data_IF_504632263086
#
_entry.id   IF_504632263086
#
_cell.length_a   1.000
_cell.length_b   1.000
_cell.length_c   1.000
_cell.angle_alpha   90.00
_cell.angle_beta   90.00
_cell.angle_gamma   90.00
#
_symmetry.space_group_name_H-M   'P 1'
#
loop_
_entity.id
_entity.type
_entity.pdbx_description
1 polymer ?
#
# COMPACT_ATOMS: atom_id res chain seq x y z
N UNK A 1 -29.06 61.22 14.92
CA UNK A 1 -27.99 60.35 15.01
C UNK A 1 -28.06 58.96 15.54
N UNK A 2 -29.29 58.75 16.33
CA UNK A 2 -29.40 57.20 16.99
C UNK A 2 -29.50 56.21 15.68
N UNK A 3 -30.24 56.65 14.91
CA UNK A 3 -30.90 55.92 13.61
C UNK A 3 -29.49 55.27 12.91
N UNK A 4 -28.25 56.00 12.82
CA UNK A 4 -27.20 55.16 12.33
C UNK A 4 -26.56 54.28 13.02
N UNK A 5 -26.71 54.45 14.77
CA UNK A 5 -25.83 53.58 15.50
C UNK A 5 -26.74 51.99 15.15
N UNK A 6 -28.06 51.87 15.30
CA UNK A 6 -28.60 50.96 15.34
C UNK A 6 -28.97 50.45 14.20
N UNK A 7 -28.54 51.27 12.78
CA UNK A 7 -27.95 50.63 11.22
C UNK A 7 -26.48 49.57 11.53
N UNK A 8 -25.90 50.26 11.99
CA UNK A 8 -24.07 50.08 12.47
C UNK A 8 -24.19 48.66 13.01
N UNK A 9 -25.42 48.48 14.43
CA UNK A 9 -25.23 47.72 14.89
C UNK A 9 -25.82 46.34 14.31
N UNK A 10 -27.22 46.35 13.57
CA UNK A 10 -28.02 45.71 12.84
C UNK A 10 -26.69 44.99 11.58
N UNK A 11 -25.87 45.84 10.54
CA UNK A 11 -25.24 45.33 9.85
C UNK A 11 -23.75 44.62 10.46
N UNK A 12 -23.63 44.67 11.94
CA UNK A 12 -22.91 43.76 12.15
C UNK A 12 -22.88 42.70 13.01
N UNK A 13 -24.11 42.65 12.94
CA UNK A 13 -25.09 41.13 13.57
C UNK A 13 -25.22 40.53 12.20
N UNK A 14 -25.42 41.07 11.05
CA UNK A 14 -25.96 40.31 9.84
C UNK A 14 -24.49 39.51 9.33
N UNK A 15 -23.29 40.64 9.48
CA UNK A 15 -22.08 40.06 9.27
C UNK A 15 -21.66 38.56 9.95
N UNK A 16 -21.72 38.76 10.71
CA UNK A 16 -21.67 38.01 11.99
C UNK A 16 -22.22 36.06 11.73
N UNK A 17 -23.56 36.46 11.18
CA UNK A 17 -24.49 35.77 10.79
C UNK A 17 -24.12 34.97 9.64
N UNK A 18 -23.51 35.66 8.25
CA UNK A 18 -23.03 35.28 7.33
C UNK A 18 -21.50 34.60 7.79
N UNK A 19 -21.01 35.25 8.44
CA UNK A 19 -19.34 34.54 8.83
C UNK A 19 -19.88 32.79 9.36
N UNK A 20 -20.83 32.81 9.86
CA UNK A 20 -21.52 31.65 11.00
C UNK A 20 -21.86 30.45 9.97
N UNK A 21 -22.64 31.34 9.04
CA UNK A 21 -23.30 30.15 8.41
C UNK A 21 -22.42 29.75 6.80
N UNK A 22 -21.26 30.70 6.74
CA UNK A 22 -20.08 30.53 5.94
C UNK A 22 -19.58 29.37 6.54
N UNK A 23 -19.09 29.27 7.43
CA UNK A 23 -18.24 28.07 8.83
C UNK A 23 -19.15 27.34 8.85
N UNK A 24 -20.47 27.23 8.65
CA UNK A 24 -21.17 25.95 8.64
C UNK A 24 -21.40 25.18 7.36
N UNK A 25 -21.30 25.69 6.21
CA UNK A 25 -20.87 25.50 4.77
C UNK A 25 -20.05 24.92 4.88
N UNK A 26 -18.81 25.31 5.27
CA UNK A 26 -17.58 24.35 5.26
C UNK A 26 -17.15 23.31 6.02
N UNK A 27 -17.77 23.31 7.16
CA UNK A 27 -17.76 21.63 7.69
C UNK A 27 -19.15 20.91 7.77
N UNK A 28 -19.63 21.26 6.54
CA UNK A 28 -20.60 20.03 6.01
C UNK A 28 -19.97 19.64 4.62
N UNK A 29 -19.38 20.45 3.91
CA UNK A 29 -18.31 20.14 3.03
C UNK A 29 -17.29 19.30 3.45
N UNK A 30 -16.56 19.83 4.12
CA UNK A 30 -15.49 18.59 5.27
C UNK A 30 -15.91 17.47 5.46
N UNK A 31 -16.75 17.21 5.98
CA UNK A 31 -17.45 16.13 6.60
C UNK A 31 -18.12 15.22 5.26
N UNK A 32 -18.83 15.70 4.35
CA UNK A 32 -18.56 15.45 3.00
C UNK A 32 -17.73 14.47 2.27
N UNK A 33 -16.72 15.64 2.09
CA UNK A 33 -15.20 14.75 1.59
C UNK A 33 -14.96 13.63 2.68
N UNK A 34 -14.55 13.85 4.47
CA UNK A 34 -14.51 12.66 5.09
C UNK A 34 -14.68 11.46 4.16
N UNK A 35 -16.30 11.63 4.55
CA UNK A 35 -17.26 10.30 4.42
C UNK A 35 -17.08 10.12 3.13
N UNK A 36 -16.66 10.67 2.21
CA UNK A 36 -16.34 9.96 0.84
C UNK A 36 -15.04 9.06 0.94
N UNK A 37 -13.87 9.94 1.81
CA UNK A 37 -12.83 9.41 1.36
C UNK A 37 -12.97 8.21 1.82
N UNK A 38 -13.68 8.01 3.46
CA UNK A 38 -14.23 6.51 4.42
C UNK A 38 -14.83 5.41 3.23
N UNK A 39 -15.64 6.19 2.33
CA UNK A 39 -16.21 5.51 1.14
C UNK A 39 -15.50 4.86 0.13
N UNK A 40 -14.45 5.76 -0.38
CA UNK A 40 -13.16 5.18 -1.03
C UNK A 40 -12.13 4.00 -0.65
N UNK A 41 -12.07 4.53 1.11
CA UNK A 41 -10.82 3.92 1.69
C UNK A 41 -11.66 2.09 1.99
N UNK A 42 -12.83 2.01 1.99
CA UNK A 42 -13.78 0.87 2.55
C UNK A 42 -13.94 0.15 0.91
N UNK A 43 -14.09 1.06 -0.08
CA UNK A 43 -13.72 0.15 -1.82
C UNK A 43 -13.39 0.63 -2.49
N UNK A 44 -12.26 0.99 -2.26
CA UNK A 44 -11.37 1.33 -3.57
C UNK A 44 -11.79 0.78 -4.77
N UNK A 45 -11.57 2.00 -5.57
CA UNK A 45 -11.77 1.67 -6.97
C UNK A 45 -11.40 -0.01 -7.51
N UNK A 46 -12.10 -0.95 -8.31
CA UNK A 46 -12.48 -1.90 -8.70
C UNK A 46 -11.32 -1.93 -9.97
N UNK A 47 -11.32 -0.47 -10.46
CA UNK A 47 -10.43 -0.40 -11.68
C UNK A 47 -8.95 -0.25 -10.86
N UNK A 48 -8.85 0.73 -9.97
CA UNK A 48 -7.45 0.59 -9.82
C UNK A 48 -6.16 -0.01 -8.81
N UNK A 49 -7.94 -1.08 -8.24
CA UNK A 49 -7.06 -2.16 -7.57
C UNK A 49 -6.78 -3.49 -8.41
N UNK A 50 -7.02 -3.97 -9.28
CA UNK A 50 -7.29 -4.58 -10.93
C UNK A 50 -5.63 -4.27 -11.43
N UNK A 51 -5.24 -2.65 -11.53
CA UNK A 51 -4.24 -2.26 -12.19
C UNK A 51 -3.14 -2.77 -11.48
N UNK A 52 -3.19 -2.11 -10.32
CA UNK A 52 -2.31 -2.29 -8.85
C UNK A 52 -1.86 -3.77 -8.79
N UNK A 53 -2.70 -4.81 -8.89
CA UNK A 53 -2.53 -5.94 -8.82
C UNK A 53 -1.84 -6.61 -9.96
N UNK A 54 -1.80 -6.01 -11.26
CA UNK A 54 -1.21 -6.30 -12.10
C UNK A 54 0.56 -6.05 -12.07
N UNK A 55 0.80 -5.09 -11.30
CA UNK A 55 2.16 -4.87 -10.82
C UNK A 55 2.74 -5.69 -10.02
N UNK A 56 1.77 -5.89 -8.94
CA UNK A 56 1.80 -7.01 -7.72
C UNK A 56 1.79 -8.72 -8.64
N UNK A 57 1.41 -8.96 -9.28
CA UNK A 57 1.53 -10.37 -10.08
C UNK A 57 2.47 -10.50 -10.82
N UNK A 58 2.76 -9.29 -11.35
CA UNK A 58 4.37 -9.47 -12.17
C UNK A 58 5.31 -9.61 -11.30
N UNK A 59 5.37 -8.90 -10.23
CA UNK A 59 6.72 -9.91 -8.99
C UNK A 59 7.02 -11.40 -8.68
N UNK A 60 8.24 -11.47 -8.65
CA UNK A 60 8.18 -12.83 -7.89
C UNK A 60 7.72 -13.21 -6.76
N UNK A 61 7.50 -14.68 -6.48
CA UNK A 61 7.12 -15.01 -5.02
C UNK A 61 7.58 -14.07 -3.68
N UNK A 62 9.14 -13.82 -3.60
CA UNK A 62 9.85 -13.48 -2.88
C UNK A 62 9.83 -11.77 -2.26
N UNK A 63 9.74 -11.33 -3.85
CA UNK A 63 9.20 -10.08 -4.08
C UNK A 63 7.75 -9.84 -3.16
N UNK A 64 6.60 -10.54 -3.43
CA UNK A 64 5.47 -10.28 -3.54
C UNK A 64 5.74 -10.61 -1.98
N UNK A 65 6.35 -11.30 -1.24
CA UNK A 65 6.40 -11.52 0.06
C UNK A 65 6.51 -10.48 0.44
N UNK A 66 7.94 -9.92 0.57
CA UNK A 66 8.78 -8.18 0.93
C UNK A 66 7.54 -7.58 0.91
N UNK A 67 7.41 -7.02 -0.24
CA UNK A 67 6.02 -6.14 -0.35
C UNK A 67 5.08 -6.31 0.90
N UNK A 68 4.53 -7.43 1.36
CA UNK A 68 3.40 -7.79 1.91
C UNK A 68 3.85 -7.50 3.16
N UNK A 69 5.22 -7.95 3.70
CA UNK A 69 5.67 -7.40 5.10
C UNK A 69 6.50 -6.18 5.26
N UNK A 70 6.36 -5.53 4.28
CA UNK A 70 6.55 -3.87 4.28
C UNK A 70 5.43 -3.28 4.72
N UNK A 71 3.92 -3.73 3.39
CA UNK A 71 2.57 -3.02 4.06
C UNK A 71 2.32 -3.26 5.30
N UNK A 72 2.49 -4.25 5.79
CA UNK A 72 1.75 -4.98 6.93
C UNK A 72 2.80 -4.40 8.33
N UNK A 73 3.98 -4.05 8.41
CA UNK A 73 5.09 -4.02 9.60
C UNK A 73 5.59 -3.35 9.53
N UNK A 74 6.70 -3.15 8.61
CA UNK A 74 7.65 -2.06 8.14
C UNK A 74 7.50 -0.66 7.64
N UNK A 75 5.96 -0.24 7.22
CA UNK A 75 6.33 1.04 7.43
C UNK A 75 6.98 2.26 7.97
N UNK A 76 7.88 3.13 7.68
CA UNK A 76 8.66 4.00 8.96
C UNK A 76 9.90 3.79 8.92
N UNK A 77 9.67 2.11 8.98
CA UNK A 77 10.93 1.70 9.20
C UNK A 77 12.75 1.64 8.45
N UNK A 78 13.69 1.42 9.34
CA UNK A 78 14.89 1.96 8.68
C UNK A 78 15.36 1.16 7.85
N UNK A 79 15.38 1.34 6.61
CA UNK A 79 15.76 0.26 5.26
C UNK A 79 16.79 -0.98 5.87
N UNK A 80 17.97 -0.39 6.18
CA UNK A 80 18.85 -1.60 6.56
C UNK A 80 18.56 -2.43 7.78
N UNK A 81 17.46 -1.76 8.84
CA UNK A 81 17.14 -2.60 10.11
C UNK A 81 16.46 -3.52 8.99
N UNK A 82 15.28 -3.21 8.17
CA UNK A 82 14.47 -4.28 7.24
C UNK A 82 15.09 -5.36 6.75
N UNK A 83 15.99 -4.60 6.46
CA UNK A 83 16.98 -6.00 5.57
C UNK A 83 17.46 -6.72 6.58
N UNK A 84 18.38 -6.19 7.74
CA UNK A 84 18.79 -7.06 8.32
C UNK A 84 17.61 -8.19 9.19
N UNK A 85 16.44 -7.64 9.44
CA UNK A 85 15.25 -8.56 10.07
C UNK A 85 15.25 -10.10 8.95
N UNK A 86 14.81 -9.46 7.39
CA UNK A 86 14.65 -9.88 6.43
C UNK A 86 15.62 -11.53 5.79
N UNK A 87 17.00 -10.82 6.05
CA UNK A 87 17.71 -11.62 5.94
C UNK A 87 18.04 -12.89 6.54
N UNK A 88 17.38 -13.35 7.58
CA UNK A 88 17.25 -14.54 8.00
C UNK A 88 16.64 -15.36 7.86
N UNK A 89 15.21 -15.06 7.12
CA UNK A 89 14.64 -15.45 6.13
C UNK A 89 14.35 -15.38 4.58
N UNK A 90 15.18 -14.61 4.20
CA UNK A 90 15.18 -14.41 2.60
C UNK A 90 16.07 -14.25 2.37
N UNK A 91 16.57 -14.78 1.07
CA UNK A 91 17.93 -14.53 0.02
C UNK A 91 17.57 -13.56 -0.69
N UNK A 92 18.97 -13.00 -0.51
CA UNK A 92 18.88 -11.43 -1.40
C UNK A 92 17.82 -10.22 -1.02
N UNK A 93 17.44 -10.14 0.08
CA UNK A 93 16.60 -9.09 0.34
C UNK A 93 17.08 -7.20 -0.09
N UNK A 94 18.18 -7.24 -0.29
CA UNK A 94 18.79 -6.34 -0.64
C UNK A 94 18.41 -5.91 -2.24
N UNK A 95 18.84 -7.24 -2.90
CA UNK A 95 18.42 -6.86 -4.55
C UNK A 95 16.91 -6.78 -4.81
N UNK A 96 15.83 -7.42 -4.03
CA UNK A 96 15.17 -7.59 -4.17
C UNK A 96 13.81 -6.13 -3.90
N UNK A 97 14.45 -5.31 -2.67
CA UNK A 97 14.34 -4.17 -1.91
C UNK A 97 14.29 -3.26 -3.53
N UNK A 98 15.63 -3.37 -3.78
CA UNK A 98 15.88 -2.58 -5.51
C UNK A 98 15.27 -2.63 -6.14
N UNK A 99 14.32 -3.63 -6.61
CA UNK A 99 13.04 -4.03 -7.60
C UNK A 99 12.02 -3.29 -6.97
N UNK A 100 11.90 -3.56 -6.18
CA UNK A 100 10.59 -2.89 -5.58
C UNK A 100 10.86 -1.28 -5.69
N UNK A 101 11.63 -0.76 -5.26
CA UNK A 101 12.11 0.62 -5.76
C UNK A 101 11.77 1.20 -7.35
N UNK A 102 12.60 0.24 -7.78
CA UNK A 102 12.71 0.73 -9.77
C UNK A 102 11.42 0.64 -9.86
N UNK A 103 10.37 -0.30 -9.75
CA UNK A 103 8.88 -0.19 -9.61
C UNK A 103 7.96 0.55 -9.71
N UNK A 104 8.41 1.09 -8.26
CA UNK A 104 7.59 1.95 -7.39
C UNK A 104 6.82 2.01 -6.78
N UNK A 105 7.07 0.61 -6.05
CA UNK A 105 6.40 0.24 -5.51
C UNK A 105 6.03 -0.03 -4.05
N UNK A 106 7.73 0.90 -3.18
CA UNK A 106 8.59 0.87 -2.42
C UNK A 106 8.92 2.59 -2.84
N UNK A 107 9.45 3.72 -1.86
CA UNK A 107 9.89 4.87 -1.86
C UNK A 107 10.86 4.57 -0.39
N UNK A 108 11.86 4.79 -0.91
CA UNK A 108 13.02 4.89 0.43
C UNK A 108 13.28 6.36 0.23
N UNK A 109 12.98 7.27 1.85
CA UNK A 109 13.03 8.69 1.56
C UNK A 109 14.33 9.01 2.51
N UNK A 110 14.54 10.56 2.48
CA UNK A 110 16.07 10.81 3.20
C UNK A 110 16.34 10.47 4.31
N UNK A 111 15.72 10.15 4.96
CA UNK A 111 16.25 9.51 6.19
C UNK A 111 16.26 7.98 6.08
N UNK A 112 16.38 7.16 5.03
CA UNK A 112 16.47 5.91 5.05
C UNK A 112 15.46 5.00 5.53
N UNK A 113 13.97 5.85 5.64
CA UNK A 113 12.74 5.20 6.05
C UNK A 113 12.36 4.47 5.30
N UNK A 114 11.75 3.26 5.05
CA UNK A 114 10.42 2.67 4.09
C UNK A 114 9.29 3.21 4.03
N UNK A 115 8.90 3.48 2.59
CA UNK A 115 7.48 4.65 2.91
C UNK A 115 6.77 3.97 1.57
N UNK A 116 5.49 3.72 1.74
CA UNK A 116 4.77 2.75 0.65
C UNK A 116 3.31 3.63 -0.04
N UNK A 117 3.14 3.71 -0.94
CA UNK A 117 1.68 4.56 -1.72
C UNK A 117 0.47 3.85 -0.41
N UNK A 118 -0.51 4.68 -0.11
CA UNK A 118 -1.99 4.44 0.69
C UNK A 118 -2.45 3.42 0.14
N UNK A 119 -2.60 3.88 -1.47
CA UNK A 119 -3.45 2.78 -2.74
C UNK A 119 -2.59 1.39 -2.84
N UNK A 120 -1.01 1.32 -2.32
CA UNK A 120 -0.56 -0.09 -2.64
C UNK A 120 -0.33 -0.67 -1.46
N UNK A 121 -1.01 0.30 -0.01
CA UNK A 121 -0.31 -0.63 0.96
C UNK A 121 -1.79 -0.99 0.87
N UNK A 122 -2.96 -0.20 1.05
CA UNK A 122 -4.57 -1.09 0.56
C UNK A 122 -4.84 -2.45 0.13
N UNK A 123 -4.04 -2.12 -1.15
CA UNK A 123 -3.66 -3.59 -2.10
C UNK A 123 -3.58 -4.69 -1.35
N UNK A 124 -1.88 -4.43 -0.94
CA UNK A 124 -1.67 -5.40 -0.04
C UNK A 124 -1.98 -5.59 0.97
N UNK A 125 -2.74 -5.14 1.71
CA UNK A 125 -3.79 -5.13 3.07
C UNK A 125 -4.54 -5.99 2.94
N UNK A 126 -5.22 -5.96 1.13
CA UNK A 126 -6.79 -6.31 1.11
C UNK A 126 -6.29 -8.03 0.76
N UNK A 127 -4.73 -8.25 0.22
CA UNK A 127 -4.10 -9.26 -0.10
C UNK A 127 -4.22 -10.75 0.74
N UNK A 128 -3.43 -9.65 1.73
CA UNK A 128 -3.13 -10.65 3.09
C UNK A 128 -4.55 -11.01 3.24
N UNK A 129 -5.38 -10.63 3.33
CA UNK A 129 -6.79 -10.55 4.21
C UNK A 129 -7.75 -11.50 3.26
N UNK A 130 -7.34 -11.40 1.92
CA UNK A 130 -7.70 -12.67 1.15
C UNK A 130 -7.31 -14.26 1.29
N UNK A 131 -5.53 -13.78 1.56
CA UNK A 131 -4.98 -15.26 2.02
C UNK A 131 -5.52 -15.65 2.90
N UNK A 132 -5.83 -14.73 4.44
CA UNK A 132 -6.36 -15.48 5.87
C UNK A 132 -7.56 -16.08 5.30
N UNK A 133 -8.42 -15.37 4.72
CA UNK A 133 -9.61 -16.28 4.71
C UNK A 133 -9.96 -17.50 4.11
N UNK A 134 -8.83 -17.65 3.13
CA UNK A 134 -8.42 -19.08 2.31
C UNK A 134 -8.59 -20.00 3.58
N UNK A 135 -8.96 -21.03 3.18
CA UNK A 135 -9.24 -22.22 4.41
C UNK A 135 -7.71 -22.96 4.17
N UNK A 136 -7.08 -23.28 5.19
CA UNK A 136 -6.09 -23.64 5.64
C UNK A 136 -5.38 -24.96 4.15
N UNK A 137 -6.38 -25.46 3.57
CA UNK A 137 -5.98 -26.61 2.88
C UNK A 137 -6.02 -26.27 1.32
N UNK A 138 -6.11 -25.07 1.34
CA UNK A 138 -5.71 -24.33 0.08
C UNK A 138 -4.22 -23.90 0.09
N UNK A 139 -4.10 -23.07 1.18
CA UNK A 139 -2.43 -22.79 1.10
C UNK A 139 -1.49 -24.03 1.01
N UNK A 140 -1.74 -25.55 0.96
CA UNK A 140 -1.00 -26.58 1.36
C UNK A 140 -0.83 -27.14 -0.31
N UNK A 141 -1.55 -26.38 -1.05
CA UNK A 141 -1.72 -27.09 -2.69
C UNK A 141 -1.22 -25.96 -3.59
N UNK A 142 -1.32 -24.45 -3.02
CA UNK A 142 -0.36 -23.44 -3.68
C UNK A 142 1.05 -23.49 -3.29
N UNK A 143 1.84 -23.90 -2.34
CA UNK A 143 2.87 -23.93 -1.68
C UNK A 143 3.22 -25.12 -2.46
N UNK A 144 2.40 -26.22 -2.75
CA UNK A 144 2.93 -27.52 -3.57
C UNK A 144 3.30 -27.10 -4.72
N UNK A 145 2.07 -26.58 -5.89
CA UNK A 145 2.32 -26.32 -6.74
C UNK A 145 3.55 -25.18 -7.36
N UNK A 146 4.16 -24.20 -6.33
CA UNK A 146 4.86 -23.90 -6.53
C UNK A 146 6.71 -24.30 -6.41
N UNK A 147 6.32 -25.22 -5.69
CA UNK A 147 7.35 -26.19 -5.03
C UNK A 147 7.59 -27.26 -6.50
N UNK A 148 6.63 -27.50 -7.00
CA UNK A 148 6.85 -28.29 -8.13
C UNK A 148 7.58 -27.69 -9.79
N UNK A 149 7.17 -26.50 -9.82
CA UNK A 149 7.31 -25.23 -11.01
C UNK A 149 9.11 -24.97 -11.16
N UNK A 150 9.30 -24.80 -9.50
CA UNK A 150 10.33 -24.38 -9.70
C UNK A 150 11.79 -25.41 -9.75
N UNK A 151 10.79 -26.64 -9.01
CA UNK A 151 11.92 -28.33 -9.50
C UNK A 151 12.36 -28.91 -10.47
N UNK A 152 11.16 -28.26 -11.61
CA UNK A 152 11.03 -28.73 -12.91
C UNK A 152 12.17 -27.74 -13.80
N UNK A 153 12.09 -26.38 -13.43
CA UNK A 153 13.10 -25.88 -14.13
C UNK A 153 14.64 -26.27 -13.64
N UNK A 154 14.71 -26.71 -12.97
CA UNK A 154 16.12 -27.09 -12.27
C UNK A 154 16.72 -27.65 -12.46
N UNK A 155 16.11 -29.21 -13.29
CA UNK A 155 16.66 -30.15 -13.55
C UNK A 155 17.27 -30.23 -14.88
N UNK A 156 17.74 -29.17 -15.77
CA UNK A 156 18.23 -28.81 -16.89
C UNK A 156 19.50 -28.32 -17.18
N UNK A 157 19.91 -28.15 -16.17
CA UNK A 157 21.73 -27.27 -15.73
C UNK A 157 22.78 -28.38 -15.33
N UNK A 158 22.06 -29.80 -14.77
CA UNK A 158 23.41 -30.13 -14.29
C UNK A 158 23.83 -31.51 -14.98
N UNK A 159 23.79 -31.92 -16.18
CA UNK A 159 24.77 -32.57 -16.98
C UNK A 159 24.78 -32.00 -18.42
N UNK A 160 25.77 -31.83 -18.44
CA UNK A 160 26.81 -31.83 -19.72
C UNK A 160 27.82 -30.85 -19.88
N UNK A 161 28.89 -31.18 -19.19
CA UNK A 161 30.55 -30.56 -19.16
C UNK A 161 31.19 -31.90 -18.60
N UNK A 162 31.28 -32.74 -18.71
CA UNK A 162 32.23 -34.34 -18.51
C UNK A 162 31.98 -35.21 -18.54
N UNK A 163 32.53 -35.73 -19.20
CA UNK A 163 33.43 -36.21 -20.65
C UNK A 163 33.27 -36.79 -21.70
N UNK A 164 33.89 -36.86 -22.83
CA UNK A 164 34.79 -37.57 -23.26
C UNK A 164 34.95 -37.64 -25.02
N UNK A 165 35.82 -36.44 -25.73
CA UNK A 165 36.85 -37.15 -25.91
C UNK A 165 38.39 -36.65 -25.89
#
# INVERSE_FOLDING_TARGET
>A
MELSAAKKERDFYLAKVDQSQALCSIDERQKKWVSELDRLKLHPNEKIQSVLRLSYDALNLHQQNILLDIACVFIGENRDFVISILDGCNFFVDTNMRVLVDKSLITISSNMSLQMHDLIQGMARAIVREESILPRKKRRLLISSNVYEISSQNKNKWCISSSIQ
#
